data_IF_886458497105
#
_entry.id   IF_886458497105
#
_cell.length_a   1.000
_cell.length_b   1.000
_cell.length_c   1.000
_cell.angle_alpha   90.00
_cell.angle_beta   90.00
_cell.angle_gamma   90.00
#
_symmetry.space_group_name_H-M   'P 1'
#
loop_
_entity.id
_entity.type
_entity.pdbx_description
1 polymer ?
#
# COMPACT_ATOMS: atom_id res chain seq x y z
N UNK A 1 -52.73 -2.84 25.14
CA UNK A 1 -51.48 -3.47 24.39
C UNK A 1 -51.90 -4.41 23.53
N UNK A 2 -51.24 -3.74 22.46
CA UNK A 2 -50.49 -4.99 21.54
C UNK A 2 -50.18 -4.00 20.78
N UNK A 3 -48.77 -3.68 20.67
CA UNK A 3 -47.83 -2.81 19.32
C UNK A 3 -46.88 -4.25 19.11
N UNK A 4 -47.65 -4.67 17.80
CA UNK A 4 -46.41 -5.39 17.01
C UNK A 4 -45.74 -4.66 16.25
N UNK A 5 -44.71 -4.90 16.20
CA UNK A 5 -43.22 -3.40 15.74
C UNK A 5 -43.18 -4.78 14.14
N UNK A 6 -43.71 -4.33 13.28
CA UNK A 6 -42.95 -4.76 11.67
C UNK A 6 -41.58 -5.18 11.87
N UNK A 7 -41.32 -6.16 11.52
CA UNK A 7 -39.84 -6.95 11.41
C UNK A 7 -39.27 -6.75 9.69
N UNK A 8 -39.68 -5.58 9.36
CA UNK A 8 -39.16 -5.18 8.42
C UNK A 8 -37.79 -4.32 8.69
N UNK A 9 -37.74 -3.34 9.85
CA UNK A 9 -36.42 -2.26 9.93
C UNK A 9 -35.62 -3.05 10.15
N UNK A 10 -35.70 -4.46 10.55
CA UNK A 10 -34.03 -5.17 11.20
C UNK A 10 -33.49 -5.62 9.71
N UNK A 11 -33.96 -5.91 8.45
CA UNK A 11 -33.53 -6.08 7.27
C UNK A 11 -32.43 -5.17 6.55
N UNK A 12 -32.32 -3.72 6.98
CA UNK A 12 -32.23 -2.75 6.25
C UNK A 12 -30.87 -2.49 7.12
N UNK A 13 -30.77 -2.44 8.57
CA UNK A 13 -30.05 -2.11 9.42
C UNK A 13 -28.66 -3.34 9.04
N UNK A 14 -28.81 -4.63 8.61
CA UNK A 14 -27.81 -5.47 8.17
C UNK A 14 -26.69 -5.42 6.90
N UNK A 15 -27.36 -4.73 6.18
CA UNK A 15 -26.78 -3.89 4.85
C UNK A 15 -25.51 -2.89 5.26
N UNK A 16 -25.87 -2.16 6.12
CA UNK A 16 -25.06 -1.08 6.22
C UNK A 16 -24.06 -1.56 7.30
N UNK A 17 -24.19 -2.10 7.85
CA UNK A 17 -23.16 -2.86 8.51
C UNK A 17 -21.73 -3.73 7.99
N UNK A 18 -22.07 -3.90 7.04
CA UNK A 18 -21.43 -4.70 5.72
C UNK A 18 -20.25 -3.51 4.64
N UNK A 19 -20.86 -2.52 5.04
CA UNK A 19 -19.76 -1.51 4.19
C UNK A 19 -19.08 -0.87 5.13
N UNK A 20 -19.01 -0.91 6.48
CA UNK A 20 -17.92 -0.54 7.82
C UNK A 20 -17.09 -1.45 8.17
N UNK A 21 -16.88 -2.71 7.23
CA UNK A 21 -15.45 -3.41 7.44
C UNK A 21 -14.59 -3.51 6.47
N UNK A 22 -14.05 -2.36 5.89
CA UNK A 22 -13.20 -2.49 5.32
C UNK A 22 -11.85 -2.70 6.10
N UNK A 23 -11.25 -3.44 6.55
CA UNK A 23 -10.20 -4.05 7.03
C UNK A 23 -8.89 -3.16 5.35
N UNK A 24 -8.61 -2.20 6.55
CA UNK A 24 -7.38 -1.77 5.97
C UNK A 24 -6.07 -2.52 5.87
N UNK A 25 -5.44 -3.11 5.29
CA UNK A 25 -4.46 -4.03 5.85
C UNK A 25 -3.15 -3.12 5.54
N UNK A 26 -2.57 -3.02 6.81
CA UNK A 26 -1.00 -2.79 6.70
C UNK A 26 -0.33 -3.53 6.00
N UNK A 27 0.54 -3.28 4.86
CA UNK A 27 1.50 -4.00 4.37
C UNK A 27 2.77 -3.45 4.47
N UNK A 28 4.07 -4.51 4.80
CA UNK A 28 5.71 -3.97 4.84
C UNK A 28 6.51 -5.03 4.19
N UNK A 29 7.12 -4.36 3.43
CA UNK A 29 8.03 -5.44 2.83
C UNK A 29 8.82 -6.27 3.44
N UNK A 30 8.85 -7.23 3.13
CA UNK A 30 9.97 -8.29 3.41
C UNK A 30 11.37 -8.68 2.86
N UNK A 31 11.77 -9.81 1.98
CA UNK A 31 12.79 -9.88 1.69
C UNK A 31 12.36 -9.22 0.08
N UNK A 32 13.24 -8.14 -0.31
CA UNK A 32 13.27 -7.86 -1.74
C UNK A 32 14.18 -7.33 -2.46
N UNK A 33 14.27 -7.15 -4.05
CA UNK A 33 14.97 -6.22 -4.56
C UNK A 33 13.94 -5.08 -5.62
N UNK A 34 14.57 -3.82 -5.32
CA UNK A 34 13.33 -2.67 -5.85
C UNK A 34 14.27 -2.03 -6.96
N UNK A 35 13.97 -1.61 -7.93
CA UNK A 35 15.23 -0.44 -8.58
C UNK A 35 13.72 0.54 -9.35
N UNK A 36 14.25 1.67 -9.00
CA UNK A 36 13.74 3.02 -10.03
C UNK A 36 15.01 3.53 -11.05
N UNK A 37 14.26 3.68 -12.33
CA UNK A 37 14.86 4.18 -12.94
C UNK A 37 13.96 5.72 -13.10
N UNK A 38 14.64 7.11 -13.46
CA UNK A 38 14.47 8.45 -13.59
C UNK A 38 15.05 8.99 -14.80
N UNK A 39 14.78 9.55 -15.55
CA UNK A 39 15.43 10.00 -16.65
C UNK A 39 15.05 11.39 -16.35
N UNK A 40 16.26 12.66 -17.07
CA UNK A 40 15.70 14.16 -17.21
C UNK A 40 14.44 14.22 -18.01
N UNK A 41 14.35 13.27 -18.99
CA UNK A 41 12.98 13.71 -19.60
C UNK A 41 11.27 13.35 -18.87
N UNK A 42 11.33 13.08 -17.77
CA UNK A 42 10.60 12.62 -16.63
C UNK A 42 9.88 11.10 -17.14
N UNK A 43 10.90 10.75 -18.09
CA UNK A 43 10.25 8.80 -18.24
C UNK A 43 11.03 7.99 -17.18
N UNK A 44 9.94 7.26 -16.56
CA UNK A 44 10.53 6.18 -15.16
C UNK A 44 10.50 4.93 -15.59
N UNK A 45 10.73 3.89 -15.09
CA UNK A 45 10.54 2.46 -14.87
C UNK A 45 10.78 1.92 -13.62
N UNK A 46 9.43 1.69 -12.58
CA UNK A 46 10.34 1.29 -11.51
C UNK A 46 9.73 -0.33 -10.99
N UNK A 47 10.37 -0.85 -10.58
CA UNK A 47 10.78 -2.47 -10.48
C UNK A 47 10.49 -3.17 -8.69
N UNK A 48 9.64 -3.85 -8.44
CA UNK A 48 9.64 -4.72 -6.74
C UNK A 48 9.19 -5.91 -6.90
N UNK A 49 10.44 -6.99 -7.05
CA UNK A 49 10.13 -7.98 -6.73
C UNK A 49 10.86 -8.21 -5.02
N UNK A 50 9.41 -9.18 -4.48
CA UNK A 50 9.99 -9.74 -3.25
C UNK A 50 8.81 -9.83 -2.43
N UNK A 51 8.57 -9.91 -1.20
CA UNK A 51 7.90 -10.06 -0.21
C UNK A 51 7.45 -9.41 0.01
N UNK A 52 5.72 -9.45 0.58
CA UNK A 52 4.93 -8.14 0.70
C UNK A 52 4.17 -9.33 2.24
N UNK A 53 4.59 -8.70 3.54
CA UNK A 53 3.57 -9.02 4.62
C UNK A 53 2.15 -8.09 4.65
N UNK A 54 1.26 -8.79 5.25
CA UNK A 54 -0.30 -8.01 5.47
C UNK A 54 -0.43 -8.25 6.44
N UNK A 55 -0.59 -6.86 7.20
CA UNK A 55 -1.11 -7.19 9.31
C UNK A 55 -2.42 -6.76 9.13
N UNK A 56 -3.59 -6.95 10.02
CA UNK A 56 -4.69 -6.69 10.38
C UNK A 56 -4.30 -5.39 10.62
N UNK A 57 -5.05 -4.32 10.44
CA UNK A 57 -5.32 -2.91 11.09
C UNK A 57 -6.41 -3.32 12.10
N UNK A 58 -6.62 -3.16 13.20
CA UNK A 58 -7.18 -4.03 14.35
C UNK A 58 -8.63 -3.07 14.57
N UNK A 59 -9.76 -3.18 14.11
CA UNK A 59 -11.07 -2.59 14.25
C UNK A 59 -11.51 -1.83 15.33
N UNK A 60 -10.55 -2.10 16.51
CA UNK A 60 -10.54 -1.27 17.43
C UNK A 60 -9.55 0.53 18.07
N UNK A 61 -9.22 0.85 16.86
CA UNK A 61 -8.07 2.37 16.52
C UNK A 61 -9.41 2.99 15.97
N UNK A 62 -9.71 3.11 15.44
CA UNK A 62 -10.71 4.14 14.38
C UNK A 62 -12.27 4.29 15.31
N UNK A 63 -12.23 4.45 16.61
CA UNK A 63 -13.62 4.53 17.24
C UNK A 63 -13.78 6.12 18.01
N UNK A 64 -12.34 6.83 18.16
CA UNK A 64 -11.75 7.72 18.15
C UNK A 64 -12.28 8.97 17.50
N UNK A 65 -13.93 9.71 17.65
CA UNK A 65 -14.34 10.72 17.21
C UNK A 65 -15.07 11.11 16.17
N UNK A 66 -16.18 10.78 15.85
CA UNK A 66 -17.44 11.48 15.42
C UNK A 66 -17.52 12.73 15.55
N UNK A 67 -17.11 13.78 14.50
CA UNK A 67 -18.33 14.61 13.85
C UNK A 67 -19.57 14.36 13.16
N UNK A 68 -20.70 14.48 14.14
CA UNK A 68 -22.01 14.83 12.83
C UNK A 68 -21.77 15.45 11.54
N UNK A 69 -22.18 15.53 10.35
CA UNK A 69 -22.86 15.83 9.91
C UNK A 69 -23.32 15.20 8.80
N UNK A 70 -24.95 15.23 8.44
CA UNK A 70 -25.75 15.23 7.66
C UNK A 70 -25.28 16.19 6.41
N UNK A 71 -25.11 15.91 5.47
CA UNK A 71 -25.55 16.06 3.94
C UNK A 71 -25.44 15.17 2.97
N UNK A 72 -26.81 15.63 2.06
CA UNK A 72 -27.06 15.49 0.55
C UNK A 72 -26.81 15.76 -0.24
N UNK A 73 -25.95 14.54 -1.03
CA UNK A 73 -25.83 15.35 -2.68
C UNK A 73 -25.39 13.80 -3.54
N UNK A 74 -26.22 13.59 -4.35
CA UNK A 74 -26.23 12.73 -5.57
C UNK A 74 -25.49 13.62 -6.46
N UNK A 75 -24.68 12.42 -7.55
CA UNK A 75 -23.64 12.82 -7.94
C UNK A 75 -23.06 11.40 -8.84
N UNK A 76 -23.97 10.51 -9.29
CA UNK A 76 -23.94 9.71 -10.10
C UNK A 76 -22.57 10.02 -11.21
N UNK A 77 -21.51 9.87 -10.73
CA UNK A 77 -20.34 9.31 -11.99
C UNK A 77 -20.62 8.18 -12.00
N UNK A 78 -20.39 7.55 -13.26
CA UNK A 78 -20.41 5.87 -13.49
C UNK A 78 -18.45 5.91 -13.41
N UNK A 79 -18.40 5.07 -11.93
CA UNK A 79 -16.99 4.27 -11.64
C UNK A 79 -17.55 2.95 -11.67
N UNK A 80 -16.40 2.73 -12.41
CA UNK A 80 -16.63 0.69 -12.82
C UNK A 80 -16.26 0.47 -11.59
N UNK A 81 -17.15 -0.82 -11.40
CA UNK A 81 -17.31 -1.56 -10.33
C UNK A 81 -15.91 -2.12 -9.29
N UNK A 82 -16.01 -1.81 -8.02
CA UNK A 82 -14.80 -1.61 -7.48
C UNK A 82 -14.41 -3.12 -6.88
N UNK A 83 -13.46 -3.54 -6.38
CA UNK A 83 -12.87 -4.89 -5.64
C UNK A 83 -13.99 -5.46 -5.11
N UNK A 84 -14.52 -5.27 -4.34
CA UNK A 84 -15.83 -5.97 -3.43
C UNK A 84 -16.90 -6.35 -3.81
N UNK A 85 -17.62 -5.07 -4.93
CA UNK A 85 -18.27 -5.72 -5.57
C UNK A 85 -18.62 -6.89 -6.67
N UNK A 86 -17.54 -7.11 -6.80
CA UNK A 86 -17.53 -8.38 -7.82
C UNK A 86 -17.45 -9.70 -6.50
N UNK A 87 -16.75 -9.82 -5.83
CA UNK A 87 -17.35 -10.72 -4.54
C UNK A 87 -17.96 -10.36 -4.38
N UNK A 88 -18.94 -9.71 -3.73
CA UNK A 88 -20.45 -9.40 -3.00
C UNK A 88 -21.53 -10.16 -3.83
N UNK A 89 -21.24 -10.29 -5.16
CA UNK A 89 -22.19 -10.91 -5.92
C UNK A 89 -22.61 -11.77 -6.24
N UNK A 90 -21.73 -12.77 -5.97
CA UNK A 90 -21.96 -14.49 -5.99
C UNK A 90 -22.58 -14.87 -4.49
N UNK A 91 -23.39 -15.48 -4.54
CA UNK A 91 -24.08 -15.53 -3.40
C UNK A 91 -24.01 -17.18 -2.80
N UNK A 92 -23.32 -17.93 -3.29
CA UNK A 92 -22.62 -19.09 -2.90
C UNK A 92 -21.16 -18.68 -2.21
N UNK A 93 -21.02 -17.37 -2.20
CA UNK A 93 -19.34 -17.24 -1.27
C UNK A 93 -20.33 -16.44 0.29
N UNK A 94 -21.43 -15.83 0.62
CA UNK A 94 -21.65 -15.43 1.51
C UNK A 94 -22.01 -16.72 2.64
N UNK A 95 -21.92 -18.14 2.57
CA UNK A 95 -22.33 -18.71 3.00
C UNK A 95 -21.06 -19.66 3.78
N UNK A 96 -19.92 -19.17 3.04
CA UNK A 96 -18.56 -19.79 3.26
C UNK A 96 -17.79 -19.29 4.20
N UNK A 97 -18.34 -17.94 4.58
CA UNK A 97 -18.02 -17.03 5.43
C UNK A 97 -18.20 -16.90 7.02
N UNK A 98 -19.42 -17.95 6.97
CA UNK A 98 -20.56 -18.48 8.64
C UNK A 98 -19.76 -19.43 9.34
N UNK A 99 -18.77 -20.39 8.80
CA UNK A 99 -17.81 -21.77 9.84
C UNK A 99 -16.78 -21.70 9.66
N UNK A 100 -15.60 -20.82 10.27
CA UNK A 100 -14.34 -21.51 9.93
C UNK A 100 -13.22 -19.99 9.48
N UNK A 101 -12.99 -19.46 11.15
CA UNK A 101 -12.03 -18.04 10.87
C UNK A 101 -10.29 -18.01 10.14
N UNK A 102 -10.41 -19.55 10.21
CA UNK A 102 -8.86 -19.65 9.95
C UNK A 102 -9.20 -20.17 8.06
N UNK A 103 -9.97 -20.64 7.59
CA UNK A 103 -10.23 -21.24 6.14
C UNK A 103 -10.70 -19.75 5.27
N UNK A 104 -11.09 -19.10 6.04
CA UNK A 104 -11.98 -17.63 5.74
C UNK A 104 -10.69 -16.25 5.17
N UNK A 105 -9.71 -16.82 6.00
CA UNK A 105 -8.69 -15.57 6.01
C UNK A 105 -7.19 -16.28 4.58
N UNK A 106 -7.52 -17.41 4.68
CA UNK A 106 -6.42 -17.66 3.53
C UNK A 106 -7.41 -17.62 2.28
N UNK A 107 -8.74 -18.17 2.01
CA UNK A 107 -9.44 -17.85 0.69
C UNK A 107 -9.59 -16.18 0.83
N UNK A 108 -9.65 -15.14 1.38
CA UNK A 108 -9.49 -14.18 1.46
C UNK A 108 -7.90 -13.72 1.21
N UNK A 109 -6.98 -14.07 1.44
CA UNK A 109 -5.72 -13.66 0.63
C UNK A 109 -5.53 -14.16 -0.26
N UNK A 110 -5.79 -15.53 -0.91
CA UNK A 110 -5.98 -15.83 -2.31
C UNK A 110 -6.85 -15.21 -3.59
N UNK A 111 -7.60 -14.53 -2.68
CA UNK A 111 -8.66 -13.81 -4.09
C UNK A 111 -7.76 -12.49 -4.07
N UNK A 112 -6.86 -11.90 -2.94
CA UNK A 112 -6.11 -10.96 -3.02
C UNK A 112 -4.83 -10.85 -4.20
N UNK A 113 -4.37 -12.19 -3.88
CA UNK A 113 -3.67 -12.42 -4.34
C UNK A 113 -3.68 -11.90 -6.03
N UNK A 114 -5.39 -12.71 -6.73
CA UNK A 114 -5.71 -13.30 -7.68
C UNK A 114 -6.29 -11.89 -8.26
N UNK A 115 -6.62 -10.82 -7.57
CA UNK A 115 -7.07 -9.42 -7.68
C UNK A 115 -5.68 -8.81 -8.41
N UNK A 116 -4.65 -8.48 -7.38
CA UNK A 116 -3.63 -7.80 -7.57
C UNK A 116 -3.14 -8.59 -9.02
N UNK A 117 -2.94 -9.70 -9.38
CA UNK A 117 -2.31 -9.62 -10.93
C UNK A 117 -3.13 -9.45 -12.00
N UNK A 118 -4.81 -8.44 -11.63
CA UNK A 118 -5.46 -7.93 -13.08
C UNK A 118 -5.12 -6.69 -12.88
N UNK A 119 -3.99 -5.99 -12.16
CA UNK A 119 -3.64 -4.85 -11.37
C UNK A 119 -2.85 -4.10 -12.89
N UNK A 120 -2.91 -2.91 -13.30
CA UNK A 120 -1.55 -2.67 -14.02
C UNK A 120 -0.45 -2.77 -13.28
N UNK A 121 0.60 -2.99 -14.29
CA UNK A 121 2.35 -3.51 -13.47
C UNK A 121 2.55 -4.61 -12.52
N UNK A 122 1.57 -5.52 -12.52
CA UNK A 122 1.72 -6.81 -11.38
C UNK A 122 1.79 -7.97 -12.51
N UNK A 123 3.08 -8.29 -12.50
CA UNK A 123 3.80 -9.33 -13.47
C UNK A 123 2.89 -10.83 -13.06
N UNK A 124 3.21 -11.10 -11.74
CA UNK A 124 2.62 -11.89 -10.57
C UNK A 124 2.20 -11.41 -9.32
N UNK A 125 1.67 -11.90 -8.52
CA UNK A 125 1.04 -11.83 -7.14
C UNK A 125 0.52 -13.16 -6.45
N UNK A 126 1.48 -13.99 -5.90
CA UNK A 126 1.09 -15.10 -5.41
C UNK A 126 0.53 -15.04 -3.71
N UNK A 127 -0.15 -16.02 -3.08
CA UNK A 127 -0.14 -15.93 -1.56
C UNK A 127 0.67 -16.60 -1.20
N UNK A 128 1.45 -16.74 -0.06
CA UNK A 128 2.63 -17.94 0.40
C UNK A 128 2.30 -18.87 1.77
N UNK A 129 0.83 -18.27 1.85
CA UNK A 129 0.57 -18.42 3.27
C UNK A 129 1.02 -17.52 4.51
N UNK A 130 0.57 -17.09 5.62
CA UNK A 130 0.58 -16.66 6.49
C UNK A 130 0.56 -15.01 6.30
N UNK A 131 -0.41 -14.99 5.49
CA UNK A 131 -0.80 -13.46 5.16
C UNK A 131 0.39 -12.80 4.12
N UNK A 132 1.79 -13.41 3.58
CA UNK A 132 3.00 -13.42 3.10
C UNK A 132 2.23 -13.57 1.75
N UNK A 133 2.69 -12.34 0.80
CA UNK A 133 2.65 -12.26 -0.76
C UNK A 133 4.05 -12.50 -1.21
N UNK A 134 4.13 -13.30 -2.33
CA UNK A 134 5.36 -12.86 -3.30
C UNK A 134 4.57 -12.14 -4.49
N UNK A 135 5.39 -10.76 -4.59
CA UNK A 135 5.07 -10.18 -6.17
C UNK A 135 6.28 -10.02 -6.90
N UNK A 136 5.73 -9.99 -8.02
CA UNK A 136 7.05 -9.21 -9.53
C UNK A 136 5.93 -8.22 -9.80
N UNK A 137 6.25 -7.12 -9.45
CA UNK A 137 5.71 -5.69 -10.29
C UNK A 137 6.98 -5.14 -11.04
N UNK A 138 6.55 -4.11 -12.15
CA UNK A 138 7.23 -3.50 -13.01
C UNK A 138 6.19 -2.85 -13.91
N UNK A 139 6.21 -1.72 -13.60
CA UNK A 139 5.81 -0.63 -14.34
C UNK A 139 6.64 0.89 -15.52
N UNK A 140 6.18 1.33 -15.88
CA UNK A 140 6.96 2.59 -16.89
C UNK A 140 6.09 3.34 -17.15
N UNK A 141 6.22 4.60 -17.69
CA UNK A 141 5.91 5.52 -17.94
C UNK A 141 6.28 7.02 -18.16
N UNK A 142 5.41 8.40 -17.87
CA UNK A 142 5.95 9.51 -17.57
C UNK A 142 5.93 10.38 -16.62
N UNK A 143 6.58 10.90 -15.58
CA UNK A 143 5.95 11.48 -14.64
C UNK A 143 5.69 13.08 -15.08
N UNK A 144 3.96 12.89 -14.53
CA UNK A 144 3.16 13.67 -14.67
C UNK A 144 2.25 13.62 -13.86
N UNK A 145 2.28 13.10 -12.92
CA UNK A 145 2.14 13.08 -11.52
C UNK A 145 2.94 12.51 -10.22
N UNK A 146 2.42 12.30 -9.44
CA UNK A 146 3.10 11.16 -8.52
C UNK A 146 2.93 9.69 -8.94
N UNK A 147 3.81 9.28 -8.03
CA UNK A 147 3.83 7.85 -8.54
C UNK A 147 4.17 6.98 -6.87
N UNK A 148 3.11 6.31 -6.12
CA UNK A 148 3.36 5.41 -5.30
C UNK A 148 2.76 3.95 -5.72
N UNK A 149 3.64 3.03 -4.82
CA UNK A 149 4.14 1.58 -4.46
C UNK A 149 4.23 1.48 -3.30
N UNK A 150 3.62 0.26 -3.17
CA UNK A 150 2.00 0.10 -3.18
C UNK A 150 0.82 0.73 -3.26
N UNK A 151 -0.03 1.31 -3.79
CA UNK A 151 -1.16 2.26 -4.09
C UNK A 151 -2.67 1.46 -3.60
N UNK A 152 -3.26 1.54 -2.45
CA UNK A 152 -4.66 0.88 -2.02
C UNK A 152 -5.01 2.17 -1.96
N UNK A 153 -6.70 2.14 -2.84
CA UNK A 153 -7.04 3.23 -2.88
C UNK A 153 -8.17 2.89 -1.71
N UNK A 154 -8.84 1.87 -1.27
CA UNK A 154 -9.50 1.50 -0.58
C UNK A 154 -9.07 1.44 0.84
N UNK A 155 -8.05 2.15 1.36
CA UNK A 155 -7.37 2.38 2.18
C UNK A 155 -7.38 3.56 2.46
N UNK A 156 -8.32 4.00 3.91
CA UNK A 156 -8.72 5.81 4.43
C UNK A 156 -7.21 5.92 4.70
N UNK A 157 -6.03 5.07 4.64
CA UNK A 157 -4.35 5.97 5.01
C UNK A 157 -3.50 5.31 4.12
N UNK A 158 -2.67 6.41 3.10
CA UNK A 158 -1.93 6.19 1.91
C UNK A 158 -0.69 5.86 3.17
N UNK A 159 -0.05 4.32 2.88
CA UNK A 159 1.23 4.18 3.17
C UNK A 159 1.86 3.45 1.83
N UNK A 160 3.09 4.55 1.38
CA UNK A 160 3.43 3.82 0.52
C UNK A 160 5.04 3.33 0.82
N UNK A 161 5.52 2.26 0.29
CA UNK A 161 7.00 1.53 0.26
C UNK A 161 7.99 2.62 -0.37
N UNK A 162 7.14 3.25 -1.67
CA UNK A 162 8.17 4.40 -2.50
C UNK A 162 7.32 5.48 -2.74
N UNK A 163 7.03 6.45 -2.78
CA UNK A 163 6.78 7.97 -3.17
C UNK A 163 7.83 8.32 -4.27
N UNK A 164 7.70 9.00 -5.50
CA UNK A 164 8.00 9.41 -6.40
C UNK A 164 6.98 10.60 -6.32
N UNK A 165 7.16 11.99 -6.05
CA UNK A 165 6.49 13.15 -6.28
C UNK A 165 7.09 14.33 -7.06
N UNK A 166 6.52 14.34 -7.80
CA UNK A 166 6.91 15.49 -8.88
C UNK A 166 6.51 17.01 -8.27
N UNK A 167 7.42 17.87 -7.96
CA UNK A 167 6.77 19.21 -7.25
C UNK A 167 7.34 20.59 -8.29
N UNK A 168 6.50 20.97 -8.65
CA UNK A 168 6.43 22.52 -9.61
C UNK A 168 7.48 21.31 -11.12
N UNK A 169 7.54 22.26 -11.81
CA UNK A 169 7.75 21.97 -13.43
C UNK A 169 9.17 21.29 -13.36
N UNK A 170 10.49 21.04 -12.39
CA UNK A 170 11.89 20.51 -12.85
C UNK A 170 11.88 19.58 -11.72
N UNK A 171 11.70 19.36 -10.37
CA UNK A 171 11.74 18.81 -9.55
C UNK A 171 11.51 17.74 -9.01
N UNK A 172 11.86 16.19 -8.87
CA UNK A 172 11.34 15.19 -8.64
C UNK A 172 12.04 14.70 -7.44
N UNK A 173 10.93 14.39 -6.22
CA UNK A 173 11.59 14.13 -4.79
C UNK A 173 11.17 12.20 -4.89
N UNK A 174 12.20 11.58 -4.18
CA UNK A 174 11.78 10.15 -4.24
C UNK A 174 12.27 10.02 -2.95
N UNK A 175 11.28 8.88 -1.86
CA UNK A 175 11.64 8.85 -0.78
C UNK A 175 10.80 7.31 -0.97
N UNK A 176 11.46 6.79 0.02
CA UNK A 176 11.20 5.12 0.17
C UNK A 176 10.95 4.69 1.73
N UNK A 177 10.31 5.06 2.06
CA UNK A 177 9.50 5.13 3.45
C UNK A 177 9.19 3.34 4.02
N UNK A 178 9.07 2.91 3.18
CA UNK A 178 9.34 1.83 3.29
C UNK A 178 9.77 0.71 3.70
N UNK A 179 10.90 1.28 3.17
CA UNK A 179 12.24 0.88 3.44
C UNK A 179 13.17 1.34 4.85
N UNK A 180 12.61 1.70 5.38
CA UNK A 180 13.45 1.93 6.46
C UNK A 180 12.41 1.10 8.11
N UNK A 181 12.72 1.08 9.39
CA UNK A 181 12.51 0.46 10.28
C UNK A 181 11.62 1.03 11.29
N UNK A 182 11.22 2.19 10.87
CA UNK A 182 10.21 3.44 11.42
C UNK A 182 8.64 3.36 10.72
N UNK A 183 8.44 2.90 9.63
CA UNK A 183 7.63 2.84 8.56
C UNK A 183 6.05 2.51 9.29
N UNK A 184 5.63 1.51 9.70
CA UNK A 184 4.74 1.07 10.59
C UNK A 184 4.29 2.01 12.19
N UNK A 185 5.48 2.11 12.62
CA UNK A 185 5.43 3.46 13.95
C UNK A 185 5.23 4.93 13.09
N UNK A 186 5.27 5.07 12.43
CA UNK A 186 5.80 6.64 12.17
C UNK A 186 3.86 7.07 11.73
N UNK A 187 3.28 6.25 11.52
CA UNK A 187 1.64 6.77 10.77
C UNK A 187 0.58 6.29 11.65
N UNK A 188 0.29 5.34 12.21
CA UNK A 188 -0.25 4.49 12.92
C UNK A 188 -0.86 4.94 14.07
N UNK A 189 -2.28 4.96 14.95
CA UNK A 189 -2.49 4.83 16.41
C UNK A 189 -1.53 5.11 17.15
N UNK A 190 -0.95 3.98 16.86
CA UNK A 190 0.42 3.31 17.96
C UNK A 190 1.90 4.26 17.73
N UNK A 191 1.99 5.46 17.10
CA UNK A 191 2.79 6.57 17.09
C UNK A 191 2.06 8.29 18.04
N UNK A 192 0.69 7.79 17.75
CA UNK A 192 0.08 8.80 18.90
C UNK A 192 -0.01 8.58 20.52
N UNK A 193 -0.09 7.03 21.07
CA UNK A 193 -0.15 6.43 22.29
C UNK A 193 0.09 5.10 22.45
N UNK A 194 1.55 5.04 23.04
CA UNK A 194 2.16 3.64 22.64
C UNK A 194 1.57 2.44 23.60
N UNK A 195 0.74 1.89 22.64
CA UNK A 195 0.24 0.21 23.02
C UNK A 195 -0.14 -0.71 21.51
N UNK A 196 0.76 -1.30 21.15
CA UNK A 196 0.70 -2.17 20.18
C UNK A 196 2.15 -2.78 19.24
N UNK A 197 2.66 -3.59 20.34
CA UNK A 197 4.15 -3.84 20.06
C UNK A 197 4.61 -5.30 19.96
N UNK A 198 3.72 -5.71 18.80
CA UNK A 198 3.83 -7.49 18.25
C UNK A 198 4.33 -7.20 16.79
N UNK A 199 3.26 -6.74 15.77
CA UNK A 199 3.11 -7.06 14.26
C UNK A 199 4.71 -6.42 13.87
N UNK A 200 4.72 -5.15 14.70
CA UNK A 200 5.70 -4.08 14.00
C UNK A 200 6.93 -4.17 14.13
N UNK A 201 7.29 -5.45 14.94
CA UNK A 201 8.15 -5.88 15.25
C UNK A 201 8.86 -6.74 14.34
N UNK A 202 7.94 -7.59 13.96
CA UNK A 202 8.16 -8.97 13.11
C UNK A 202 8.12 -7.78 11.49
N UNK A 203 7.59 -7.12 11.02
CA UNK A 203 7.38 -6.29 10.30
C UNK A 203 8.89 -5.66 9.58
N UNK A 204 9.48 -5.33 11.02
CA UNK A 204 10.56 -4.48 10.78
C UNK A 204 12.11 -5.78 10.74
N UNK A 205 11.57 -6.78 11.63
CA UNK A 205 12.36 -7.50 11.35
C UNK A 205 12.80 -8.47 10.22
N UNK A 206 11.82 -8.52 9.33
CA UNK A 206 11.38 -8.85 8.12
C UNK A 206 12.01 -8.15 6.80
N UNK A 207 12.61 -7.07 7.64
CA UNK A 207 12.63 -6.08 6.07
C UNK A 207 14.11 -6.42 5.50
N UNK A 208 14.66 -6.42 4.46
CA UNK A 208 15.94 -7.40 4.45
C UNK A 208 15.83 -7.15 2.62
N UNK A 209 16.58 -6.09 2.12
CA UNK A 209 16.34 -5.88 0.57
C UNK A 209 17.89 -4.91 -0.24
N UNK A 210 17.53 -4.33 -1.47
CA UNK A 210 18.19 -3.50 -2.15
C UNK A 210 17.14 -2.41 -2.70
N UNK A 211 17.54 -1.24 -2.66
CA UNK A 211 16.53 0.06 -3.32
C UNK A 211 17.81 0.22 -4.43
N UNK A 212 17.41 0.15 -5.46
CA UNK A 212 18.67 0.95 -6.38
C UNK A 212 17.79 2.03 -7.32
N UNK A 213 18.24 3.11 -7.42
CA UNK A 213 17.76 4.27 -8.25
C UNK A 213 18.99 4.64 -9.16
N UNK A 214 18.41 4.47 -10.49
CA UNK A 214 18.94 5.19 -11.91
C UNK A 214 18.87 6.71 -12.31
N UNK A 215 19.84 7.06 -12.89
CA UNK A 215 19.26 8.71 -13.35
C UNK A 215 20.21 9.23 -14.37
N UNK A 216 19.97 9.71 -15.19
CA UNK A 216 20.45 10.84 -16.00
C UNK A 216 20.30 12.58 -15.58
N UNK A 217 19.37 12.70 -15.10
CA UNK A 217 19.24 13.85 -14.23
C UNK A 217 19.94 14.28 -13.22
N UNK A 218 20.11 15.13 -13.22
CA UNK A 218 20.92 15.97 -12.12
C UNK A 218 20.29 15.71 -10.71
N UNK A 219 21.24 14.83 -10.14
CA UNK A 219 21.36 15.44 -8.59
C UNK A 219 21.21 15.73 -7.77
N UNK A 220 20.27 16.46 -6.99
CA UNK A 220 20.28 17.91 -5.94
C UNK A 220 20.15 17.72 -4.53
N UNK A 221 20.38 16.12 -4.45
CA UNK A 221 20.35 15.90 -2.83
C UNK A 221 20.18 14.52 -2.80
N UNK A 222 20.94 13.60 -2.24
CA UNK A 222 20.57 12.09 -1.57
C UNK A 222 21.35 11.73 -0.43
N UNK A 223 20.90 10.44 0.21
CA UNK A 223 21.05 10.51 1.98
C UNK A 223 22.31 8.83 1.80
N UNK A 224 22.82 7.90 0.74
CA UNK A 224 23.33 7.17 0.60
C UNK A 224 24.89 7.74 1.06
N UNK A 225 25.63 7.42 1.93
CA UNK A 225 26.82 7.72 2.67
C UNK A 225 28.24 7.92 1.53
N UNK A 226 28.19 6.47 0.27
CA UNK A 226 29.21 6.06 -0.76
C UNK A 226 28.80 6.94 -1.56
N UNK A 227 27.54 7.89 -1.67
CA UNK A 227 27.06 8.91 -2.84
C UNK A 227 26.76 7.83 -4.20
N UNK A 228 26.51 9.34 -5.15
CA UNK A 228 25.78 8.34 -6.73
C UNK A 228 27.48 8.10 -7.11
N UNK A 229 27.36 6.88 -7.67
CA UNK A 229 28.47 5.81 -9.06
C UNK A 229 27.94 6.55 -10.36
N UNK A 230 29.03 6.49 -11.17
CA UNK A 230 29.31 6.67 -12.37
C UNK A 230 28.77 5.50 -12.99
N UNK A 231 28.05 5.72 -14.14
CA UNK A 231 27.98 4.44 -15.04
C UNK A 231 27.77 5.10 -16.71
N UNK A 232 27.33 3.94 -17.86
CA UNK A 232 27.30 4.42 -18.85
C UNK A 232 25.89 5.32 -19.08
N UNK A 233 25.28 4.70 -18.80
CA UNK A 233 23.72 5.25 -18.49
C UNK A 233 23.53 6.42 -17.88
N UNK A 234 24.64 6.98 -16.79
CA UNK A 234 24.28 8.24 -16.23
C UNK A 234 24.56 8.13 -14.71
N UNK A 235 24.09 8.20 -13.62
CA UNK A 235 24.53 8.00 -12.20
C UNK A 235 23.52 6.56 -11.63
N UNK A 236 23.72 5.89 -10.41
CA UNK A 236 23.45 4.97 -10.00
C UNK A 236 23.71 4.92 -8.65
N UNK A 237 22.26 5.24 -7.42
CA UNK A 237 23.06 5.04 -5.79
C UNK A 237 22.19 3.68 -5.51
N UNK A 238 22.94 2.92 -4.77
CA UNK A 238 22.32 1.82 -4.10
C UNK A 238 22.25 1.90 -2.49
N UNK A 239 21.28 1.45 -1.89
CA UNK A 239 20.94 1.42 -0.78
C UNK A 239 20.23 -0.23 -0.27
N UNK A 240 21.34 -0.99 0.67
CA UNK A 240 21.19 -1.46 1.20
C UNK A 240 20.59 -1.60 2.73
N UNK A 241 19.54 -2.55 2.77
CA UNK A 241 18.11 -1.83 2.98
C UNK A 241 17.71 -3.59 4.12
N UNK A 242 18.26 -3.11 5.58
CA UNK A 242 18.40 -3.94 6.68
C UNK A 242 17.15 -3.78 7.88
N UNK A 243 16.93 -4.61 9.09
CA UNK A 243 15.95 -4.36 10.49
C UNK A 243 17.04 -3.53 10.75
N UNK A 244 17.99 -2.74 10.45
CA UNK A 244 18.80 -1.77 11.22
C UNK A 244 18.80 -0.03 10.62
N UNK A 245 18.33 -0.35 9.39
CA UNK A 245 17.82 0.96 8.38
C UNK A 245 16.85 2.00 9.32
N UNK A 246 17.39 3.05 9.35
CA UNK A 246 16.40 3.81 10.33
C UNK A 246 16.11 4.98 9.53
N UNK A 247 16.62 5.70 8.69
CA UNK A 247 16.78 6.65 7.81
C UNK A 247 16.24 5.90 6.17
N UNK A 248 15.20 5.84 5.76
CA UNK A 248 14.66 6.10 4.26
C UNK A 248 15.83 6.33 3.11
N UNK A 249 15.69 5.77 2.24
CA UNK A 249 16.09 5.91 0.96
C UNK A 249 15.43 7.36 0.23
N UNK A 250 15.99 8.34 0.10
CA UNK A 250 15.68 9.25 -0.35
C UNK A 250 16.57 10.61 -1.46
N UNK A 251 15.92 11.15 -2.39
CA UNK A 251 16.64 11.43 -3.37
C UNK A 251 16.12 12.69 -3.97
N UNK A 252 16.28 14.02 -4.18
CA UNK A 252 15.76 14.80 -5.09
C UNK A 252 16.65 14.67 -6.31
N UNK A 253 16.01 14.93 -7.22
CA UNK A 253 16.56 15.22 -9.00
C UNK A 253 15.79 16.51 -9.63
N UNK A 254 16.82 16.98 -10.26
CA UNK A 254 16.50 18.05 -11.45
C UNK A 254 15.90 17.31 -12.85
N UNK A 255 14.95 17.81 -12.95
CA UNK A 255 14.10 17.05 -14.58
C UNK A 255 13.77 18.39 -15.27
N UNK A 256 13.79 18.08 -16.40
CA UNK A 256 13.08 18.81 -17.95
C UNK A 256 11.80 18.68 -17.67
N UNK A 257 10.84 19.51 -18.08
CA UNK A 257 9.47 19.47 -18.37
C UNK A 257 9.20 18.74 -19.43
#
# INVERSE_FOLDING_TARGET
MDRRFPAKLYRTLGALAGLLALSACLVTPGTFESSLDIRADRSFAFTYKGEILASEMGKTGMTGGAPSTDDDSEGETEAAPTLMQIAARDEDFSDALADGADKGDEAQMQAIAAALTKEKGFRSARYMGNRKFEIDYAITGKLTHAFLFPFNIDAQIILPFVAVELRGDDRVRVKAPGFANGFDKSQGPAGMGGMGSGAGDEAAKALNGRFTMTTDAEIMSQNQEEGAQTTPQGKRIVWAISPLTSDAPAATLRVQP
#
